data_IF_068766849112
#
_entry.id   IF_068766849112
#
_cell.length_a   1.000
_cell.length_b   1.000
_cell.length_c   1.000
_cell.angle_alpha   90.00
_cell.angle_beta   90.00
_cell.angle_gamma   90.00
#
_symmetry.space_group_name_H-M   'P 1'
#
loop_
_entity.id
_entity.type
_entity.pdbx_description
1 polymer ?
#
# COMPACT_ATOMS: atom_id res chain seq x y z
N UNK A 1 -0.10 -38.50 -28.16
CA UNK A 1 0.09 -38.00 -26.52
C UNK A 1 0.67 -36.41 -26.50
N UNK A 2 -0.44 -35.80 -26.75
CA UNK A 2 0.01 -34.24 -26.29
C UNK A 2 -0.16 -34.00 -24.76
N UNK A 3 1.16 -33.65 -24.35
CA UNK A 3 1.22 -33.05 -23.35
C UNK A 3 1.26 -31.81 -22.73
N UNK A 4 -0.25 -31.42 -23.08
CA UNK A 4 -0.63 -29.97 -21.99
C UNK A 4 0.72 -29.25 -21.11
N UNK A 5 1.82 -28.78 -21.35
CA UNK A 5 2.15 -28.03 -20.10
C UNK A 5 1.18 -27.15 -20.20
N UNK A 6 0.23 -27.29 -19.01
CA UNK A 6 -0.32 -26.25 -17.99
C UNK A 6 0.52 -25.26 -17.69
N UNK A 7 1.37 -24.45 -18.05
CA UNK A 7 2.05 -23.41 -17.18
C UNK A 7 0.80 -22.91 -16.60
N UNK A 8 1.03 -23.15 -14.81
CA UNK A 8 -0.20 -22.34 -13.75
C UNK A 8 0.84 -21.24 -13.99
N UNK A 9 0.31 -19.78 -14.65
CA UNK A 9 0.12 -18.97 -14.45
C UNK A 9 0.06 -18.26 -13.11
N UNK A 10 1.23 -18.33 -12.09
CA UNK A 10 0.76 -18.14 -10.75
C UNK A 10 1.10 -16.71 -10.85
N UNK A 11 -0.54 -15.71 -10.33
CA UNK A 11 -0.46 -14.58 -10.02
C UNK A 11 -0.24 -14.37 -8.89
N UNK A 12 0.22 -13.20 -8.77
CA UNK A 12 1.01 -12.55 -7.24
C UNK A 12 0.12 -11.66 -7.11
N UNK A 13 -0.41 -11.54 -6.13
CA UNK A 13 -0.95 -10.35 -4.99
C UNK A 13 -0.20 -10.01 -3.59
N UNK A 14 0.24 -8.48 -4.17
CA UNK A 14 0.73 -7.88 -2.82
C UNK A 14 -0.66 -7.03 -2.33
N UNK A 15 -0.82 -6.73 -0.95
CA UNK A 15 -2.16 -6.51 0.13
C UNK A 15 -1.22 -5.21 0.68
N UNK A 16 -1.84 -4.36 0.44
CA UNK A 16 -1.01 -2.89 1.21
C UNK A 16 -2.05 -2.39 1.84
N UNK A 17 -2.25 -2.96 3.40
CA UNK A 17 -3.43 -1.86 4.00
C UNK A 17 -2.55 -1.12 5.02
N UNK A 18 -3.98 0.27 5.18
CA UNK A 18 -3.15 1.07 5.58
C UNK A 18 -4.13 2.37 5.76
N UNK A 19 -4.03 3.29 6.85
CA UNK A 19 -4.86 4.46 6.58
C UNK A 19 -4.53 5.46 5.42
N UNK A 20 -3.49 5.92 5.13
CA UNK A 20 -3.13 6.60 3.96
C UNK A 20 -3.48 8.03 3.86
N UNK A 21 -3.76 8.49 5.81
CA UNK A 21 -4.02 9.76 6.11
C UNK A 21 -3.15 10.82 6.66
N UNK A 22 -2.55 11.73 5.98
CA UNK A 22 -2.40 11.73 4.00
C UNK A 22 -1.66 10.33 3.90
N UNK A 23 -0.97 10.12 2.34
CA UNK A 23 -0.66 9.44 1.62
C UNK A 23 0.68 10.25 1.97
N UNK A 24 1.60 9.86 1.48
CA UNK A 24 3.23 10.57 1.96
C UNK A 24 4.22 9.81 1.60
N UNK A 25 5.47 10.75 1.18
CA UNK A 25 6.76 9.52 0.68
C UNK A 25 6.94 8.14 1.00
N UNK A 26 6.78 8.24 2.72
CA UNK A 26 7.05 6.69 2.62
C UNK A 26 6.20 5.50 2.16
N UNK A 27 5.05 6.03 1.85
CA UNK A 27 4.15 5.06 1.47
C UNK A 27 4.13 5.12 0.00
N UNK A 28 4.32 6.30 -0.68
CA UNK A 28 5.13 6.39 -2.20
C UNK A 28 6.18 6.07 -2.75
N UNK A 29 7.16 5.45 -1.71
CA UNK A 29 8.67 4.90 -1.95
C UNK A 29 8.30 3.43 -1.91
N UNK A 30 7.14 2.96 -1.59
CA UNK A 30 6.91 1.61 -1.60
C UNK A 30 6.13 0.95 -2.69
N UNK A 31 4.92 1.74 -3.24
CA UNK A 31 4.66 1.81 -4.28
C UNK A 31 5.38 2.24 -5.23
N UNK A 32 6.44 2.88 -5.54
CA UNK A 32 7.40 3.50 -6.49
C UNK A 32 8.30 2.23 -6.94
N UNK A 33 8.42 1.12 -5.57
CA UNK A 33 9.64 0.03 -5.50
C UNK A 33 8.75 -0.95 -6.24
N UNK A 34 7.31 -1.47 -6.08
CA UNK A 34 6.56 -2.13 -6.91
C UNK A 34 6.46 -1.93 -8.15
N UNK A 35 6.15 -0.63 -8.79
CA UNK A 35 5.81 -0.59 -9.87
C UNK A 35 7.39 -0.94 -10.94
N UNK A 36 8.30 -0.16 -10.03
CA UNK A 36 10.19 -0.50 -10.90
C UNK A 36 10.43 -2.07 -10.82
N UNK A 37 9.81 -2.97 -10.28
CA UNK A 37 10.15 -4.06 -10.44
C UNK A 37 9.19 -5.18 -10.89
N UNK A 38 7.76 -4.29 -11.35
CA UNK A 38 6.65 -5.43 -11.90
C UNK A 38 5.61 -4.60 -12.74
N UNK A 39 6.24 -3.68 -13.04
CA UNK A 39 5.48 -2.96 -13.73
C UNK A 39 4.86 -3.81 -15.34
N UNK A 40 5.47 -4.64 -15.83
CA UNK A 40 5.70 -5.04 -17.10
C UNK A 40 5.14 -6.75 -17.02
N UNK A 41 4.66 -7.00 -15.70
CA UNK A 41 4.67 -8.50 -15.19
C UNK A 41 2.71 -8.50 -14.75
N UNK A 42 1.71 -8.93 -16.07
CA UNK A 42 0.30 -8.53 -16.05
C UNK A 42 0.16 -9.19 -14.71
N UNK A 43 0.84 -10.78 -14.29
CA UNK A 43 0.36 -11.31 -13.34
C UNK A 43 0.75 -11.29 -12.17
N UNK A 44 1.39 -9.76 -11.85
CA UNK A 44 1.33 -9.21 -10.51
C UNK A 44 0.44 -8.04 -10.23
N UNK A 45 -0.24 -7.88 -9.20
CA UNK A 45 -1.26 -6.96 -8.52
C UNK A 45 -1.02 -6.23 -7.40
N UNK A 46 -0.88 -5.14 -7.04
CA UNK A 46 -0.85 -4.05 -6.15
C UNK A 46 -1.96 -4.08 -5.66
N UNK A 47 -2.60 -4.25 -4.37
CA UNK A 47 -3.73 -4.09 -3.46
C UNK A 47 -3.42 -2.96 -2.75
N UNK A 48 -3.79 -1.40 -2.41
CA UNK A 48 -3.55 -0.73 -1.69
C UNK A 48 -5.36 -0.41 -0.87
N UNK A 49 -5.13 -1.09 0.35
CA UNK A 49 -6.23 -0.97 0.76
C UNK A 49 -6.32 0.06 2.21
N UNK A 50 -7.42 0.98 1.38
CA UNK A 50 -7.39 2.55 2.37
C UNK A 50 -8.76 2.34 3.44
N UNK A 51 -8.13 2.78 4.60
CA UNK A 51 -9.43 2.55 5.38
C UNK A 51 -10.61 3.88 4.95
N UNK A 52 -11.40 3.09 5.24
CA UNK A 52 -13.46 4.60 4.68
C UNK A 52 -12.98 4.75 6.33
N UNK A 53 -12.40 4.42 7.61
CA UNK A 53 -12.74 5.34 8.55
C UNK A 53 -12.03 6.96 8.64
N UNK A 54 -12.75 7.86 8.98
CA UNK A 54 -11.74 9.07 8.84
C UNK A 54 -11.07 9.35 9.77
N UNK A 55 -10.21 9.82 9.70
CA UNK A 55 -8.76 10.72 10.85
C UNK A 55 -8.77 11.83 10.52
N UNK A 56 -9.49 12.32 11.60
CA UNK A 56 -9.73 14.19 12.30
C UNK A 56 -10.23 14.24 10.78
N UNK A 57 -9.53 15.51 10.11
CA UNK A 57 -10.46 16.17 9.07
C UNK A 57 -9.99 15.02 7.95
N UNK A 58 -9.47 14.44 7.82
CA UNK A 58 -9.40 13.74 6.38
C UNK A 58 -9.75 12.72 5.89
N UNK A 59 -10.99 12.69 4.90
CA UNK A 59 -11.68 11.49 4.52
C UNK A 59 -10.87 11.04 3.59
N UNK A 60 -11.93 9.54 3.14
CA UNK A 60 -11.61 8.56 2.57
C UNK A 60 -11.88 9.21 1.07
N UNK A 61 -12.19 9.80 0.34
CA UNK A 61 -12.61 10.25 -0.66
C UNK A 61 -11.29 10.90 -1.00
N UNK A 62 -10.79 12.07 -0.37
CA UNK A 62 -9.81 12.72 -0.35
C UNK A 62 -8.33 11.75 -0.23
N UNK A 63 -8.25 10.68 0.36
CA UNK A 63 -7.06 10.00 0.39
C UNK A 63 -7.17 9.27 -1.38
N UNK A 64 -8.09 8.52 -1.54
CA UNK A 64 -8.54 7.71 -2.58
C UNK A 64 -8.12 8.71 -4.09
N UNK A 65 -8.71 9.53 -4.14
CA UNK A 65 -8.69 10.79 -5.14
C UNK A 65 -7.06 11.21 -5.42
N UNK A 66 -6.48 11.18 -4.06
CA UNK A 66 -5.29 11.71 -4.17
C UNK A 66 -4.26 10.48 -4.58
N UNK A 67 -4.51 9.77 -4.18
CA UNK A 67 -4.12 7.64 -4.58
C UNK A 67 -3.92 7.61 -5.74
N UNK A 68 -5.10 7.28 -6.21
CA UNK A 68 -5.31 7.31 -7.82
C UNK A 68 -4.66 8.08 -8.72
N UNK A 69 -4.68 9.16 -8.25
CA UNK A 69 -4.31 10.21 -9.52
C UNK A 69 -2.39 10.16 -9.44
N UNK A 70 -1.97 9.66 -8.36
CA UNK A 70 -0.60 9.23 -8.16
C UNK A 70 -0.35 7.86 -9.31
N UNK A 71 -1.46 6.80 -9.11
CA UNK A 71 -1.34 5.47 -9.56
C UNK A 71 -1.62 5.86 -11.04
N UNK A 72 -2.72 5.85 -11.73
CA UNK A 72 -3.35 6.68 -13.05
C UNK A 72 -2.53 6.80 -14.32
N UNK A 73 -2.57 8.33 -13.25
CA UNK A 73 -1.82 9.69 -14.04
C UNK A 73 -0.40 9.66 -14.23
N UNK A 74 0.29 9.17 -12.85
CA UNK A 74 1.71 9.68 -12.67
C UNK A 74 2.61 8.32 -12.60
N UNK A 75 1.72 7.27 -12.70
CA UNK A 75 3.06 5.94 -12.39
C UNK A 75 2.16 4.94 -13.57
N UNK A 76 1.25 5.23 -14.50
CA UNK A 76 0.53 5.11 -15.68
C UNK A 76 0.54 3.18 -15.45
N UNK A 77 0.54 2.42 -13.95
CA UNK A 77 0.17 1.18 -14.11
C UNK A 77 -1.42 0.93 -14.39
N UNK A 78 -1.96 -0.48 -14.23
CA UNK A 78 -2.75 -1.06 -14.59
C UNK A 78 -2.70 -1.98 -13.13
N UNK A 79 -1.77 -2.57 -13.15
CA UNK A 79 -1.53 -3.40 -11.89
C UNK A 79 -1.78 -3.02 -10.69
N UNK A 80 -1.77 -2.03 -10.03
CA UNK A 80 -2.32 -0.81 -9.09
C UNK A 80 -3.64 -1.05 -8.59
N UNK A 81 -4.26 -1.62 -7.59
CA UNK A 81 -5.81 -1.58 -7.27
C UNK A 81 -6.11 -0.24 -5.96
N UNK A 82 -6.84 -0.13 -6.14
CA UNK A 82 -7.00 1.41 -4.77
C UNK A 82 -8.93 0.70 -4.31
N UNK A 83 -8.25 -0.04 -3.07
CA UNK A 83 -9.37 -0.19 -2.92
C UNK A 83 -10.05 0.02 -1.08
N UNK A 84 -11.17 0.91 -1.16
CA UNK A 84 -11.59 1.15 -0.05
C UNK A 84 -12.10 -0.21 1.10
N UNK A 85 -12.13 0.07 2.56
CA UNK A 85 -12.41 -0.65 3.68
C UNK A 85 -12.29 0.06 4.63
N UNK A 86 -13.78 -0.32 5.33
CA UNK A 86 -13.18 0.57 6.90
C UNK A 86 -12.47 -0.51 8.08
N UNK A 87 -12.16 -1.48 7.73
CA UNK A 87 -10.82 -2.21 8.63
C UNK A 87 -9.92 -3.15 7.38
N UNK A 88 -8.89 -2.55 7.08
CA UNK A 88 -7.84 -2.62 6.26
C UNK A 88 -7.65 -4.24 6.21
N UNK A 89 -7.05 -4.75 7.52
CA UNK A 89 -6.58 -5.64 7.75
C UNK A 89 -7.71 -7.05 7.43
N UNK A 90 -9.16 -6.29 8.02
CA UNK A 90 -10.09 -7.61 7.89
C UNK A 90 -10.25 -7.71 6.25
N UNK A 91 -10.14 -6.35 5.72
CA UNK A 91 -10.31 -6.90 4.56
C UNK A 91 -9.17 -7.78 3.71
N UNK A 92 -7.65 -7.65 4.52
CA UNK A 92 -6.67 -8.46 3.62
C UNK A 92 -7.08 -10.06 4.18
N UNK A 93 -7.89 -10.06 4.94
CA UNK A 93 -8.31 -11.86 5.24
C UNK A 93 -9.83 -12.44 4.37
N UNK A 94 -10.58 -11.33 4.35
CA UNK A 94 -11.84 -11.69 3.25
C UNK A 94 -11.27 -11.60 2.10
N UNK A 95 -9.94 -11.20 1.16
CA UNK A 95 -9.35 -11.31 -0.31
C UNK A 95 -8.90 -12.81 -0.42
N UNK A 96 -8.36 -12.67 0.79
CA UNK A 96 -7.44 -14.18 0.71
C UNK A 96 -8.56 -15.25 1.13
N UNK A 97 -9.39 -15.39 1.86
CA UNK A 97 -10.21 -16.59 2.45
C UNK A 97 -11.62 -16.68 1.22
N UNK A 98 -11.27 -15.48 0.40
CA UNK A 98 -12.50 -15.70 -1.07
C UNK A 98 -12.47 -16.42 -1.89
N UNK A 99 -13.51 -17.50 -2.28
CA UNK A 99 -12.96 -18.25 -3.65
C UNK A 99 -12.66 -17.26 -4.77
N UNK A 100 -12.46 -16.06 -4.86
CA UNK A 100 -12.07 -15.33 -6.21
C UNK A 100 -10.70 -15.69 -6.05
N UNK A 101 -9.80 -15.87 -5.18
CA UNK A 101 -8.68 -15.59 -4.88
C UNK A 101 -8.37 -17.47 -5.01
N UNK A 102 -9.23 -17.99 -4.40
CA UNK A 102 -8.71 -19.86 -3.84
C UNK A 102 -9.03 -20.14 -5.59
N UNK A 103 -9.78 -19.87 -6.57
CA UNK A 103 -10.42 -19.69 -7.61
C UNK A 103 -8.97 -19.83 -8.48
N UNK A 104 -7.89 -19.39 -8.21
CA UNK A 104 -6.96 -19.18 -9.45
C UNK A 104 -5.75 -19.69 -8.77
N UNK A 105 -5.53 -20.62 -7.85
CA UNK A 105 -4.01 -21.09 -7.17
C UNK A 105 -3.05 -19.69 -6.83
N UNK A 106 -3.32 -18.69 -6.69
CA UNK A 106 -2.75 -17.21 -6.01
C UNK A 106 -1.83 -17.48 -5.00
N UNK A 107 -0.61 -17.32 -5.00
CA UNK A 107 0.44 -16.69 -4.29
C UNK A 107 0.43 -15.05 -3.55
N UNK A 108 -0.41 -14.87 -2.18
CA UNK A 108 -0.63 -14.08 -2.00
C UNK A 108 0.36 -13.35 -0.87
N UNK A 109 1.13 -11.83 -1.27
CA UNK A 109 2.11 -11.72 -0.14
C UNK A 109 1.25 -10.36 -0.05
N UNK A 110 2.17 -10.11 1.57
CA UNK A 110 1.91 -9.02 2.01
C UNK A 110 2.69 -8.16 2.54
N UNK A 111 2.67 -6.87 2.07
CA UNK A 111 3.79 -5.88 2.20
C UNK A 111 3.81 -5.02 3.20
N UNK A 112 4.77 -5.20 4.43
CA UNK A 112 4.81 -4.47 5.89
C UNK A 112 5.61 -3.40 5.58
N UNK A 113 4.51 -2.17 5.29
CA UNK A 113 5.79 -0.85 5.23
C UNK A 113 5.94 -0.50 6.85
N UNK A 114 7.15 -0.71 6.88
CA UNK A 114 8.03 0.06 7.75
C UNK A 114 7.68 0.55 9.41
N UNK A 115 8.53 0.24 10.31
CA UNK A 115 9.26 0.45 11.30
C UNK A 115 8.38 0.59 12.30
N UNK A 116 7.18 0.85 12.88
CA UNK A 116 6.56 0.84 13.64
C UNK A 116 5.62 -0.39 14.11
N UNK A 117 6.39 -0.87 15.27
CA UNK A 117 6.62 -2.73 16.08
C UNK A 117 5.18 -3.23 15.93
N UNK A 118 3.94 -2.63 16.40
CA UNK A 118 3.18 -2.59 16.32
C UNK A 118 2.01 -3.60 14.94
N UNK A 119 2.62 -2.52 13.59
CA UNK A 119 2.26 -2.66 12.25
C UNK A 119 2.32 -4.54 12.37
N UNK A 120 4.02 -4.55 12.74
CA UNK A 120 4.58 -5.91 12.27
C UNK A 120 4.09 -6.84 12.73
N UNK A 121 3.43 -6.91 13.91
CA UNK A 121 2.79 -7.99 14.90
C UNK A 121 1.37 -8.48 13.97
N UNK A 122 0.69 -7.75 13.14
CA UNK A 122 -0.46 -7.72 12.81
C UNK A 122 -0.51 -7.85 11.19
N UNK A 123 0.95 -7.83 10.87
CA UNK A 123 1.00 -8.73 9.52
C UNK A 123 1.88 -10.00 9.78
N UNK A 124 2.62 -10.23 10.92
CA UNK A 124 3.12 -11.74 11.12
C UNK A 124 1.81 -12.78 11.34
N UNK A 125 0.69 -11.90 12.69
CA UNK A 125 -0.38 -12.51 12.81
C UNK A 125 -1.27 -13.20 11.53
N UNK A 126 -1.50 -12.25 10.38
CA UNK A 126 -1.96 -12.25 9.43
C UNK A 126 -1.50 -13.67 8.44
N UNK A 127 -0.25 -13.34 8.49
CA UNK A 127 1.04 -14.61 7.39
C UNK A 127 0.70 -16.00 8.23
N UNK A 128 0.86 -15.74 9.62
CA UNK A 128 1.19 -17.07 10.75
C UNK A 128 -0.24 -17.75 10.29
N UNK A 129 -1.57 -16.81 10.39
CA UNK A 129 -2.92 -17.30 10.24
C UNK A 129 -3.04 -18.13 8.98
N UNK A 130 -2.68 -18.49 7.64
CA UNK A 130 -2.56 -18.73 6.95
C UNK A 130 -1.28 -20.21 6.08
N UNK A 131 -0.38 -20.00 7.16
CA UNK A 131 0.68 -21.05 7.22
C UNK A 131 0.34 -22.17 8.37
N UNK A 132 1.03 -23.47 7.96
CA UNK A 132 1.00 -24.40 8.63
C UNK A 132 0.92 -24.11 10.08
N UNK A 133 -0.02 -24.86 10.61
CA UNK A 133 -0.69 -24.86 12.11
C UNK A 133 -1.79 -23.44 12.54
N UNK A 134 -1.64 -22.53 10.72
CA UNK A 134 -2.55 -21.52 11.46
C UNK A 134 -3.80 -21.37 11.32
N UNK A 135 -4.33 -20.86 11.74
CA UNK A 135 -6.61 -20.88 11.66
C UNK A 135 -7.39 -21.18 10.46
N UNK A 136 -6.43 -20.76 9.56
CA UNK A 136 -6.45 -20.90 8.75
C UNK A 136 -6.03 -21.16 7.29
N UNK A 137 -5.42 -22.19 7.21
CA UNK A 137 -4.17 -22.87 6.61
C UNK A 137 -5.17 -23.93 5.88
N UNK A 138 -5.16 -23.89 4.84
CA UNK A 138 -5.97 -24.67 3.87
C UNK A 138 -4.79 -25.87 2.87
N UNK A 139 -3.51 -25.41 2.84
CA UNK A 139 -2.80 -25.73 1.90
C UNK A 139 -2.96 -25.53 0.21
N UNK A 140 -3.90 -24.43 -0.04
CA UNK A 140 -4.30 -23.92 -1.01
C UNK A 140 -3.42 -22.49 -1.72
N UNK A 141 -3.61 -21.89 -0.45
CA UNK A 141 -3.30 -20.11 -0.76
C UNK A 141 -2.36 -19.74 0.55
N UNK A 142 -0.91 -19.72 -0.33
CA UNK A 142 0.68 -19.27 0.36
C UNK A 142 0.25 -17.81 0.18
N UNK A 143 0.34 -17.45 2.08
CA UNK A 143 0.51 -15.93 1.99
C UNK A 143 2.14 -16.12 2.49
N UNK A 144 2.85 -14.85 2.40
CA UNK A 144 4.84 -14.98 1.87
C UNK A 144 4.76 -13.79 3.09
N UNK A 145 5.66 -13.55 3.73
CA UNK A 145 6.24 -12.17 3.99
C UNK A 145 7.15 -12.21 2.77
N UNK A 146 6.87 -10.53 2.33
CA UNK A 146 7.89 -10.01 1.57
C UNK A 146 9.17 -9.77 2.06
N UNK A 147 10.21 -10.51 1.22
CA UNK A 147 11.55 -10.16 1.51
C UNK A 147 12.09 -9.09 -0.02
N UNK A 148 11.26 -8.72 -0.67
CA UNK A 148 11.88 -8.42 -2.07
C UNK A 148 11.26 -6.80 -1.74
N UNK A 149 10.43 -6.55 -1.26
CA UNK A 149 10.16 -4.97 -1.24
C UNK A 149 10.33 -4.49 0.45
N UNK A 150 12.24 -4.37 0.65
CA UNK A 150 12.25 -3.46 2.00
C UNK A 150 12.43 -2.13 1.78
N UNK A 151 12.20 -1.40 2.21
CA UNK A 151 12.98 0.27 2.35
C UNK A 151 13.11 0.97 3.07
N UNK A 152 14.20 1.30 3.40
CA UNK A 152 14.57 2.68 4.77
C UNK A 152 13.43 3.33 4.97
N UNK A 153 13.36 4.09 6.18
CA UNK A 153 12.26 4.97 6.67
C UNK A 153 12.78 5.79 5.93
N UNK A 154 11.70 6.94 5.50
CA UNK A 154 12.01 8.11 4.49
C UNK A 154 12.09 8.92 5.74
N UNK A 155 12.65 9.91 5.91
CA UNK A 155 12.93 11.35 6.60
C UNK A 155 12.50 12.13 6.59
N UNK A 156 12.14 13.27 7.33
CA UNK A 156 11.94 15.03 7.56
C UNK A 156 13.03 15.56 7.37
N UNK A 157 13.38 16.89 7.67
CA UNK A 157 14.61 17.30 7.53
C UNK A 157 14.67 17.64 9.01
N UNK A 158 14.23 17.16 9.71
CA UNK A 158 14.87 17.24 11.32
C UNK A 158 15.26 15.68 11.55
N UNK A 159 15.17 14.69 10.76
CA UNK A 159 15.68 13.02 10.53
C UNK A 159 14.64 12.18 11.38
N UNK A 160 13.70 12.63 11.84
CA UNK A 160 12.71 12.19 12.13
C UNK A 160 11.71 11.17 10.64
N UNK A 161 11.41 10.00 11.02
CA UNK A 161 10.49 9.03 9.71
C UNK A 161 9.34 9.69 9.97
N UNK A 162 9.43 10.45 8.37
CA UNK A 162 7.77 11.14 7.98
C UNK A 162 6.42 9.46 8.22
N UNK A 163 5.77 10.29 9.00
CA UNK A 163 4.24 9.42 9.36
C UNK A 163 3.42 10.34 9.07
N UNK A 164 2.23 10.18 9.24
CA UNK A 164 1.01 10.66 9.03
C UNK A 164 0.42 11.26 9.97
N UNK A 165 0.63 10.92 11.27
CA UNK A 165 0.50 11.93 12.43
C UNK A 165 0.87 13.44 12.36
N UNK A 166 2.45 13.17 12.21
CA UNK A 166 3.13 15.00 12.11
C UNK A 166 2.75 15.55 10.84
N UNK A 167 2.33 14.75 9.73
CA UNK A 167 1.66 15.50 8.59
C UNK A 167 0.37 16.38 8.95
N UNK A 168 -0.25 15.71 9.83
CA UNK A 168 -2.22 15.91 9.87
C UNK A 168 -1.80 17.55 11.07
N UNK A 169 -0.11 17.11 11.88
CA UNK A 169 0.04 18.52 12.66
C UNK A 169 0.36 19.40 12.03
N UNK A 170 1.14 19.61 11.07
CA UNK A 170 1.24 20.61 10.25
C UNK A 170 0.52 20.97 9.39
N UNK A 171 -0.63 20.29 9.23
CA UNK A 171 -1.69 20.79 8.67
C UNK A 171 -2.56 21.83 9.65
N UNK A 172 -2.97 21.33 10.82
CA UNK A 172 -3.56 21.98 11.83
C UNK A 172 -2.83 22.96 12.08
N UNK A 173 -1.38 22.94 12.22
CA UNK A 173 -0.79 24.18 12.63
C UNK A 173 -0.59 25.64 11.53
N UNK A 174 -1.17 24.80 9.88
CA UNK A 174 -1.45 25.65 8.95
C UNK A 174 0.63 26.20 8.19
N UNK A 175 0.94 25.09 8.66
CA UNK A 175 2.53 24.89 8.36
C UNK A 175 2.53 23.82 7.13
N UNK A 176 2.53 25.16 6.29
CA UNK A 176 2.78 24.30 4.48
C UNK A 176 4.29 23.83 4.15
N UNK A 177 5.64 24.36 4.99
CA UNK A 177 6.51 24.03 4.71
C UNK A 177 7.27 22.89 5.29
N UNK A 178 6.38 22.81 6.50
CA UNK A 178 6.96 21.69 7.18
C UNK A 178 6.31 20.46 6.27
N UNK A 179 4.40 20.60 6.28
CA UNK A 179 4.01 19.38 5.62
C UNK A 179 4.62 19.15 4.40
N UNK A 180 5.27 19.87 3.57
CA UNK A 180 5.39 19.56 2.25
C UNK A 180 7.40 18.93 2.42
N UNK A 181 7.88 18.88 3.44
CA UNK A 181 8.95 17.63 3.67
C UNK A 181 8.83 16.03 3.79
N UNK A 182 7.69 16.56 3.93
CA UNK A 182 6.74 14.63 3.76
C UNK A 182 6.64 14.30 2.29
N UNK A 183 6.69 14.91 1.27
CA UNK A 183 6.40 14.99 -0.53
C UNK A 183 7.76 15.01 -1.25
N UNK A 184 8.79 15.10 -0.56
CA UNK A 184 10.42 15.44 -1.55
C UNK A 184 10.62 14.59 -2.27
N UNK A 185 10.29 13.07 -2.18
CA UNK A 185 11.02 12.56 -3.27
C UNK A 185 9.56 12.19 -4.42
N UNK A 186 8.51 12.39 -4.20
CA UNK A 186 7.05 12.80 -4.72
C UNK A 186 7.21 14.10 -5.84
N UNK A 187 7.83 15.09 -5.25
CA UNK A 187 7.83 16.74 -5.76
C UNK A 187 9.27 16.31 -6.44
N UNK A 188 10.45 15.53 -6.12
CA UNK A 188 11.86 15.17 -7.32
C UNK A 188 11.55 14.71 -8.60
N UNK A 189 10.78 13.83 -8.37
CA UNK A 189 10.37 12.56 -9.13
C UNK A 189 8.96 13.16 -10.19
N UNK A 190 8.94 14.14 -9.98
CA UNK A 190 7.53 15.22 -11.08
C UNK A 190 6.54 14.28 -10.99
N UNK A 191 6.13 13.27 -9.95
CA UNK A 191 4.99 12.93 -9.45
C UNK A 191 3.68 13.98 -8.98
N UNK A 192 4.17 14.37 -8.58
CA UNK A 192 3.44 15.72 -8.10
C UNK A 192 4.18 17.66 -8.17
N UNK A 193 3.18 18.08 -8.52
CA UNK A 193 3.48 19.54 -8.85
C UNK A 193 3.49 20.05 -7.23
N UNK A 194 4.25 21.18 -7.04
CA UNK A 194 4.09 21.86 -5.73
C UNK A 194 2.61 22.69 -6.03
N UNK A 195 2.06 23.37 -6.91
CA UNK A 195 1.25 23.76 -6.74
C UNK A 195 -0.29 22.35 -6.73
N UNK A 196 -0.20 21.35 -6.82
CA UNK A 196 -0.98 20.27 -6.59
C UNK A 196 -0.82 20.01 -4.98
N UNK A 197 0.04 19.52 -4.53
CA UNK A 197 0.40 19.63 -3.45
C UNK A 197 0.03 20.75 -2.27
N UNK A 198 0.07 22.22 -2.94
CA UNK A 198 -0.66 23.01 -1.71
C UNK A 198 -1.98 23.21 -2.08
N UNK A 199 -2.53 22.43 -3.07
CA UNK A 199 -3.83 22.66 -3.00
C UNK A 199 -4.69 21.12 -2.42
N UNK A 200 -3.46 20.37 -2.67
CA UNK A 200 -4.17 19.27 -1.32
C UNK A 200 -4.02 19.72 0.16
N UNK A 201 -3.07 20.17 0.32
CA UNK A 201 -2.69 20.67 1.93
C UNK A 201 -3.86 21.95 1.84
N UNK A 202 -4.04 22.58 1.35
CA UNK A 202 -5.38 23.40 1.47
C UNK A 202 -6.89 22.72 1.45
N UNK A 203 -7.24 21.91 1.09
CA UNK A 203 -8.03 20.96 1.01
C UNK A 203 -8.43 20.41 2.60
N UNK A 204 -7.74 20.56 3.36
CA UNK A 204 -7.86 20.48 4.83
C UNK A 204 -8.53 21.20 5.62
#
# INVERSE_FOLDING_TARGET
MLFFNYNYLIMKIFLYPGAFKPFHDGHYMLLKRFVEVYKDNSDVFFIIIVSSTPREFITIDKSIEFITNIVENKLGTKNVIVYPDANPMRACYTLVGQSILHAFNKDVYTIICSSKGNDNKRFEDFYNSYNEGGKYYSGINKVFKPNEIILEPVLLDDGTPVNATTLRNYIKENDYESFKTGYKHMLSDGVISENELKTYFNSY
#
